data_IF_766237510038
#
_entry.id   IF_766237510038
#
_cell.length_a   1.000
_cell.length_b   1.000
_cell.length_c   1.000
_cell.angle_alpha   90.00
_cell.angle_beta   90.00
_cell.angle_gamma   90.00
#
_symmetry.space_group_name_H-M   'P 1'
#
loop_
_entity.id
_entity.type
_entity.pdbx_description
1 polymer ?
#
# COMPACT_ATOMS: atom_id res chain seq x y z
N UNK A 1 43.01 -24.98 21.57
CA UNK A 1 41.46 -24.32 20.78
C UNK A 1 40.72 -24.58 20.86
N UNK A 2 39.56 -23.85 21.49
CA UNK A 2 38.50 -23.84 21.89
C UNK A 2 37.21 -22.93 20.79
N UNK A 3 36.52 -23.39 19.72
CA UNK A 3 36.22 -22.70 18.80
C UNK A 3 34.67 -22.07 19.38
N UNK A 4 34.37 -20.66 19.94
CA UNK A 4 33.07 -20.57 19.98
C UNK A 4 32.06 -20.32 19.38
N UNK A 5 31.38 -21.35 19.73
CA UNK A 5 29.98 -21.01 18.60
C UNK A 5 28.91 -19.95 18.79
N UNK A 6 29.45 -18.88 17.94
CA UNK A 6 28.19 -17.83 18.58
C UNK A 6 26.72 -18.41 18.04
N UNK A 7 26.15 -18.43 19.14
CA UNK A 7 24.83 -18.42 19.16
C UNK A 7 23.61 -17.05 18.51
N UNK A 8 23.49 -17.65 17.29
CA UNK A 8 22.85 -16.87 16.50
C UNK A 8 21.34 -16.19 17.42
N UNK A 9 20.74 -16.31 18.32
CA UNK A 9 19.96 -15.76 18.95
C UNK A 9 19.71 -14.59 19.82
N UNK A 10 20.62 -13.93 19.33
CA UNK A 10 20.32 -12.55 20.09
C UNK A 10 20.18 -11.37 19.15
N UNK A 11 18.80 -11.79 18.08
CA UNK A 11 17.93 -10.68 17.66
C UNK A 11 16.41 -10.50 17.67
N UNK A 12 16.12 -11.03 19.33
CA UNK A 12 15.08 -10.26 19.81
C UNK A 12 15.75 -9.06 20.08
N UNK A 13 15.24 -7.84 18.92
CA UNK A 13 15.94 -6.78 19.42
C UNK A 13 14.62 -6.17 19.94
N UNK A 14 14.76 -5.58 21.43
CA UNK A 14 13.77 -4.70 22.00
C UNK A 14 13.22 -3.38 20.91
N UNK A 15 12.16 -4.57 20.39
CA UNK A 15 11.95 -2.84 19.19
C UNK A 15 11.40 -2.16 20.63
N UNK A 16 11.65 -0.84 20.80
CA UNK A 16 10.60 -0.11 21.72
C UNK A 16 9.62 0.64 20.93
N UNK A 17 8.36 0.46 21.29
CA UNK A 17 7.17 0.51 21.18
C UNK A 17 7.21 2.14 20.04
N UNK A 18 6.53 2.29 19.16
CA UNK A 18 6.44 3.10 18.39
C UNK A 18 5.68 4.24 19.58
N UNK A 19 6.11 5.76 19.53
CA UNK A 19 5.60 6.29 20.44
C UNK A 19 4.21 6.08 19.98
N UNK A 20 3.19 5.87 21.56
CA UNK A 20 1.33 5.59 21.17
C UNK A 20 0.55 6.81 20.47
N UNK A 21 1.24 7.98 20.12
CA UNK A 21 1.01 9.00 19.57
C UNK A 21 1.65 9.90 18.12
N UNK A 22 1.38 9.44 17.34
CA UNK A 22 1.93 10.13 15.72
C UNK A 22 1.45 11.74 16.45
N UNK A 23 2.56 12.36 15.88
CA UNK A 23 2.41 14.07 15.95
C UNK A 23 0.69 14.62 15.22
N UNK A 24 0.17 15.04 16.18
CA UNK A 24 -1.44 15.10 15.67
C UNK A 24 -1.70 15.85 14.86
N UNK A 25 -0.63 16.93 14.31
CA UNK A 25 -0.64 17.52 12.88
C UNK A 25 -0.40 16.41 11.51
N UNK A 26 0.17 15.47 11.80
CA UNK A 26 0.37 13.92 11.08
C UNK A 26 -0.93 13.27 10.91
N UNK A 27 -1.60 13.24 12.34
CA UNK A 27 -2.75 12.49 12.07
C UNK A 27 -3.81 12.91 11.59
N UNK A 28 -4.37 14.34 12.04
CA UNK A 28 -4.76 15.55 11.10
C UNK A 28 -4.90 15.71 9.91
N UNK A 29 -3.44 15.71 9.30
CA UNK A 29 -3.15 15.30 7.83
C UNK A 29 -3.79 14.31 6.97
N UNK A 30 -3.54 12.77 7.72
CA UNK A 30 -3.73 11.87 7.13
C UNK A 30 -5.36 11.83 7.16
N UNK A 31 -6.20 11.93 8.20
CA UNK A 31 -7.72 12.31 8.28
C UNK A 31 -8.41 12.81 7.19
N UNK A 32 -7.50 14.24 7.38
CA UNK A 32 -8.05 15.25 5.75
C UNK A 32 -7.57 14.17 4.79
N UNK A 33 -7.06 13.34 4.18
CA UNK A 33 -6.08 13.00 3.01
C UNK A 33 -6.91 11.89 2.85
N UNK A 34 -7.94 11.00 3.29
CA UNK A 34 -7.24 9.62 3.57
C UNK A 34 -8.91 9.25 4.32
N UNK A 35 -9.93 10.18 5.10
CA UNK A 35 -10.98 10.32 5.71
C UNK A 35 -12.13 10.84 5.21
N UNK A 36 -13.51 10.72 5.15
CA UNK A 36 -14.22 11.29 5.16
C UNK A 36 -15.28 11.60 6.25
N UNK A 37 -15.40 12.80 7.08
CA UNK A 37 -15.41 13.32 8.39
C UNK A 37 -17.27 13.25 7.62
N UNK A 38 -18.06 12.74 8.35
CA UNK A 38 -19.88 12.64 9.29
C UNK A 38 -19.82 13.14 10.02
N UNK A 39 -20.38 14.44 10.13
CA UNK A 39 -20.44 15.28 11.00
C UNK A 39 -22.00 14.64 11.59
N UNK A 40 -22.65 13.85 12.68
CA UNK A 40 -23.74 13.63 13.44
C UNK A 40 -24.13 14.79 14.03
N UNK A 41 -25.04 15.22 13.28
CA UNK A 41 -25.89 16.21 13.56
C UNK A 41 -26.16 16.67 15.30
N UNK A 42 -26.76 14.79 15.43
CA UNK A 42 -27.77 14.94 17.23
C UNK A 42 -26.61 14.65 17.83
N UNK A 43 -25.29 14.48 17.69
CA UNK A 43 -24.28 14.39 18.84
C UNK A 43 -23.28 15.59 19.28
N UNK A 44 -23.21 15.77 17.59
CA UNK A 44 -22.23 16.74 17.54
C UNK A 44 -20.27 16.35 17.68
N UNK A 45 -20.87 14.62 17.01
CA UNK A 45 -19.33 13.56 17.03
C UNK A 45 -18.96 14.03 15.77
N UNK A 46 -17.76 13.95 15.24
CA UNK A 46 -17.07 13.89 14.11
C UNK A 46 -16.76 12.08 14.33
N UNK A 47 -17.41 11.69 13.07
CA UNK A 47 -17.21 9.92 12.66
C UNK A 47 -16.21 10.25 11.47
N UNK A 48 -15.34 9.57 11.42
CA UNK A 48 -14.12 9.57 10.37
C UNK A 48 -14.29 7.89 10.08
N UNK A 49 -14.81 7.96 8.73
CA UNK A 49 -14.88 6.95 8.02
C UNK A 49 -13.24 6.99 6.51
N UNK A 50 -13.06 5.97 6.30
CA UNK A 50 -12.07 5.89 5.12
C UNK A 50 -12.64 4.86 4.17
N UNK A 51 -13.56 5.34 3.18
CA UNK A 51 -14.23 4.50 2.14
C UNK A 51 -12.99 3.80 1.42
N UNK A 52 -13.64 2.68 0.66
CA UNK A 52 -12.98 1.91 -0.08
C UNK A 52 -11.80 2.59 -0.87
N UNK A 53 -12.04 3.32 -2.01
CA UNK A 53 -10.96 4.22 -2.84
C UNK A 53 -10.03 5.03 -2.16
N UNK A 54 -10.21 5.07 -0.75
CA UNK A 54 -9.04 5.83 -0.23
C UNK A 54 -8.34 4.92 0.78
N UNK A 55 -8.81 4.33 0.81
CA UNK A 55 -7.97 2.40 1.53
C UNK A 55 -7.16 2.30 0.31
N UNK A 56 -7.96 2.28 -0.93
CA UNK A 56 -6.72 1.81 -1.95
C UNK A 56 -5.45 2.98 -2.17
N UNK A 57 -5.87 4.29 -1.78
CA UNK A 57 -5.03 4.98 -2.32
C UNK A 57 -3.82 5.04 -0.79
N UNK A 58 -4.51 4.51 0.22
CA UNK A 58 -3.21 4.52 1.12
C UNK A 58 -2.22 3.45 1.19
N UNK A 59 -3.01 1.91 1.12
CA UNK A 59 -2.50 1.30 0.75
C UNK A 59 -1.24 1.32 -0.13
N UNK A 60 -1.62 2.00 -1.53
CA UNK A 60 -0.85 2.35 -2.20
C UNK A 60 0.50 2.90 -1.86
N UNK A 61 0.52 3.84 -1.19
CA UNK A 61 1.49 5.01 -0.50
C UNK A 61 2.02 3.99 0.75
N UNK A 62 1.68 3.28 1.51
CA UNK A 62 2.05 2.46 2.07
C UNK A 62 2.95 1.19 0.88
N UNK A 63 2.92 0.67 0.49
CA UNK A 63 3.80 0.01 -0.85
C UNK A 63 4.50 0.76 -1.35
N UNK A 64 4.24 2.24 -1.47
CA UNK A 64 5.53 3.55 -1.99
C UNK A 64 6.87 3.32 -1.24
N UNK A 65 6.20 3.31 0.76
CA UNK A 65 7.23 3.66 1.00
C UNK A 65 7.85 2.47 1.57
N UNK A 66 7.32 0.65 1.66
CA UNK A 66 7.90 -0.11 1.82
C UNK A 66 9.05 -0.07 0.28
N UNK A 67 8.72 -0.01 -0.61
CA UNK A 67 10.19 0.00 -1.73
C UNK A 67 10.75 0.78 -1.19
N UNK A 68 10.53 2.17 -0.71
CA UNK A 68 11.93 2.80 -0.47
C UNK A 68 13.03 2.28 0.90
N UNK A 69 11.82 1.52 1.73
CA UNK A 69 12.66 1.21 3.01
C UNK A 69 13.48 0.01 2.41
N UNK A 70 13.05 -0.73 1.47
CA UNK A 70 13.17 -2.35 0.99
C UNK A 70 14.32 -1.67 -0.17
N UNK A 71 15.09 -1.16 -0.41
CA UNK A 71 16.02 -0.61 -1.48
C UNK A 71 15.35 -0.61 -3.01
N UNK A 72 13.84 -0.46 -3.02
CA UNK A 72 13.25 -0.55 -4.09
C UNK A 72 13.00 -2.28 -4.59
N UNK A 73 13.42 -3.40 -3.61
CA UNK A 73 12.74 -4.70 -4.03
C UNK A 73 12.12 -4.88 -2.41
N UNK A 74 10.69 -5.24 -3.11
CA UNK A 74 9.84 -5.70 -1.65
C UNK A 74 9.36 -7.45 -1.93
N UNK A 75 9.59 -8.32 -1.11
CA UNK A 75 8.69 -9.30 -0.75
C UNK A 75 6.87 -9.76 -0.18
N UNK A 76 6.75 -9.54 -1.45
CA UNK A 76 5.10 -9.29 -1.13
C UNK A 76 4.34 -9.93 -0.54
N UNK A 77 4.78 -10.96 -0.32
CA UNK A 77 4.09 -12.07 0.70
C UNK A 77 4.48 -11.90 2.42
N UNK A 78 5.49 -11.22 2.71
CA UNK A 78 5.97 -10.79 3.72
C UNK A 78 5.30 -9.86 3.84
N UNK A 79 4.87 -8.60 2.73
CA UNK A 79 4.76 -7.25 3.00
C UNK A 79 3.09 -7.24 3.42
N UNK A 80 2.43 -8.62 2.90
CA UNK A 80 0.84 -8.99 3.37
C UNK A 80 0.73 -9.22 4.46
N UNK A 81 1.77 -10.35 5.22
CA UNK A 81 1.22 -10.95 6.55
C UNK A 81 1.57 -9.52 7.30
N UNK A 82 2.58 -8.40 7.30
CA UNK A 82 2.46 -7.68 8.25
C UNK A 82 1.61 -6.43 8.24
N UNK A 83 0.96 -6.69 6.63
CA UNK A 83 -0.46 -5.56 6.92
C UNK A 83 -1.76 -6.30 7.14
N UNK A 84 -1.68 -7.70 7.43
CA UNK A 84 -2.56 -8.61 8.19
C UNK A 84 -3.25 -9.07 6.96
N UNK A 85 -4.19 -10.20 7.20
CA UNK A 85 -4.39 -10.72 6.41
C UNK A 85 -5.61 -10.13 5.47
N UNK A 86 -6.14 -9.05 5.57
CA UNK A 86 -7.34 -7.98 4.98
C UNK A 86 -6.63 -7.88 3.77
N UNK A 87 -5.37 -8.13 3.22
CA UNK A 87 -5.89 -7.75 1.38
C UNK A 87 -5.19 -8.89 0.82
N UNK A 88 -5.91 -9.48 -0.23
CA UNK A 88 -5.60 -10.52 -1.21
C UNK A 88 -4.09 -9.94 -1.39
N UNK A 89 -3.47 -11.44 -1.68
CA UNK A 89 -1.97 -11.67 -2.89
C UNK A 89 -2.55 -10.38 -4.22
N UNK A 90 -3.42 -10.90 -4.50
CA UNK A 90 -3.04 -10.67 -6.10
C UNK A 90 -3.70 -9.05 -6.13
N UNK A 91 -4.28 -8.61 -5.30
CA UNK A 91 -4.95 -7.05 -5.20
C UNK A 91 -3.42 -6.54 -4.63
N UNK A 92 -2.58 -6.90 -4.13
CA UNK A 92 -1.27 -6.37 -3.87
C UNK A 92 -0.18 -5.93 -5.12
N UNK A 93 -0.11 -7.34 -5.60
CA UNK A 93 0.51 -7.59 -6.73
C UNK A 93 0.17 -6.65 -7.93
N UNK A 94 -1.65 -6.34 -7.98
CA UNK A 94 -2.02 -5.43 -8.89
C UNK A 94 -1.53 -3.82 -8.57
N UNK A 95 -1.32 -3.56 -7.25
CA UNK A 95 -0.77 -2.16 -6.66
C UNK A 95 0.76 -1.98 -7.16
N UNK A 96 1.23 -3.28 -6.78
CA UNK A 96 2.83 -2.75 -7.20
C UNK A 96 2.95 -2.92 -8.64
N UNK A 97 1.95 -3.54 -9.57
CA UNK A 97 2.04 -3.30 -10.97
C UNK A 97 1.77 -2.25 -11.86
N UNK A 98 0.63 -1.11 -10.93
CA UNK A 98 0.10 -0.09 -10.89
C UNK A 98 0.90 0.85 -10.95
N UNK A 99 2.04 0.45 -9.68
CA UNK A 99 3.38 1.29 -9.41
C UNK A 99 4.32 1.28 -10.81
N UNK A 100 4.56 0.38 -11.63
CA UNK A 100 5.04 0.15 -12.49
C UNK A 100 6.50 -0.59 -12.13
N UNK A 101 6.12 -1.42 -10.92
CA UNK A 101 7.10 -2.14 -10.26
C UNK A 101 6.83 -3.67 -11.33
N UNK A 102 7.89 -4.57 -11.60
CA UNK A 102 7.97 -5.72 -11.63
C UNK A 102 7.66 -6.73 -11.41
N UNK A 103 7.01 -8.11 -11.42
CA UNK A 103 6.60 -8.80 -10.73
C UNK A 103 7.48 -9.91 -10.64
N UNK A 104 8.24 -11.01 -10.04
CA UNK A 104 8.99 -11.64 -10.29
C UNK A 104 9.00 -13.12 -9.25
N UNK A 105 8.71 -14.36 -9.51
CA UNK A 105 8.27 -14.97 -8.71
C UNK A 105 10.17 -15.82 -8.49
N UNK A 106 10.19 -15.97 -7.18
CA UNK A 106 11.46 -16.08 -6.52
C UNK A 106 10.97 -17.42 -5.60
N UNK A 107 11.43 -19.06 -6.21
CA UNK A 107 10.76 -20.05 -5.28
C UNK A 107 9.41 -20.04 -5.51
N UNK A 108 8.63 -19.85 -3.77
CA UNK A 108 7.15 -19.85 -3.09
C UNK A 108 6.86 -18.26 -3.22
N UNK A 109 7.46 -17.19 -3.29
CA UNK A 109 7.29 -15.80 -3.00
C UNK A 109 7.27 -14.90 -4.11
N UNK A 110 6.08 -13.90 -4.09
CA UNK A 110 6.36 -12.76 -5.10
C UNK A 110 7.19 -11.68 -4.39
N UNK A 111 8.19 -11.39 -4.95
CA UNK A 111 8.95 -10.20 -5.53
C UNK A 111 8.65 -8.83 -6.75
N UNK A 112 8.19 -7.73 -5.83
CA UNK A 112 8.16 -6.66 -6.44
C UNK A 112 9.59 -6.00 -6.78
N UNK A 113 10.26 -5.25 -7.58
CA UNK A 113 10.97 -5.14 -8.15
C UNK A 113 11.08 -3.56 -9.20
N UNK A 114 11.40 -2.29 -8.63
CA UNK A 114 10.91 -1.18 -9.45
C UNK A 114 12.74 -1.17 -9.78
N UNK A 115 12.52 -0.98 -11.24
CA UNK A 115 13.70 -1.10 -12.47
C UNK A 115 13.55 0.00 -13.23
N UNK A 116 14.92 0.70 -13.24
CA UNK A 116 14.81 1.76 -14.50
C UNK A 116 15.11 1.76 -15.56
N UNK A 117 14.66 2.13 -16.68
CA UNK A 117 13.56 3.08 -16.66
C UNK A 117 12.16 2.55 -16.06
N UNK A 118 11.67 3.74 -15.58
CA UNK A 118 10.12 3.18 -14.77
C UNK A 118 9.32 2.55 -15.73
N UNK A 119 8.90 1.46 -15.79
CA UNK A 119 7.62 1.21 -16.62
C UNK A 119 6.34 1.68 -16.20
N UNK A 120 6.10 3.20 -17.83
CA UNK A 120 4.80 3.91 -17.65
C UNK A 120 3.23 3.03 -17.34
N UNK A 121 3.23 3.93 -15.82
CA UNK A 121 1.88 2.64 -14.95
C UNK A 121 0.77 2.77 -16.23
N UNK A 122 0.40 1.86 -16.54
CA UNK A 122 -0.68 1.21 -17.61
C UNK A 122 -2.20 2.52 -17.35
N UNK A 123 -1.88 2.94 -16.69
CA UNK A 123 -3.30 3.78 -16.07
C UNK A 123 -3.85 5.03 -17.45
N UNK A 124 -3.96 4.94 -18.46
CA UNK A 124 -4.76 5.13 -19.56
C UNK A 124 -6.15 4.38 -19.87
N UNK A 125 -6.02 3.36 -19.58
CA UNK A 125 -7.04 2.76 -20.19
C UNK A 125 -8.29 2.34 -19.45
N UNK A 126 -8.20 2.30 -18.15
CA UNK A 126 -8.97 2.12 -16.83
C UNK A 126 -9.95 3.35 -16.39
N UNK A 127 -9.75 4.95 -17.05
CA UNK A 127 -10.65 5.88 -17.09
C UNK A 127 -10.93 6.70 -18.11
N UNK A 128 -10.84 5.83 -19.12
CA UNK A 128 -11.69 5.76 -20.67
C UNK A 128 -12.71 5.18 -20.61
N UNK A 129 -13.69 5.85 -19.93
CA UNK A 129 -15.17 5.48 -19.83
C UNK A 129 -15.51 6.04 -21.00
N UNK A 130 -16.12 4.74 -21.61
CA UNK A 130 -16.50 4.36 -23.43
C UNK A 130 -17.78 5.78 -23.36
N UNK A 131 -16.96 6.93 -24.54
CA UNK A 131 -17.72 7.68 -25.01
C UNK A 131 -17.81 6.95 -26.48
N UNK A 132 -18.62 6.16 -26.12
CA UNK A 132 -19.79 5.27 -27.31
C UNK A 132 -21.51 5.82 -27.01
N UNK A 133 -21.49 7.41 -26.88
CA UNK A 133 -22.70 8.06 -27.71
C UNK A 133 -22.58 7.62 -28.83
N UNK A 134 -23.36 6.41 -29.71
CA UNK A 134 -23.74 6.06 -31.03
C UNK A 134 -25.18 6.58 -31.05
N UNK A 135 -24.83 7.99 -31.75
CA UNK A 135 -25.75 9.18 -32.16
C UNK A 135 -26.10 8.37 -33.56
N UNK A 136 -27.36 7.36 -33.51
CA UNK A 136 -28.00 6.72 -34.48
C UNK A 136 -28.64 7.96 -35.18
N UNK A 137 -28.05 8.45 -36.40
CA UNK A 137 -28.76 9.68 -37.29
C UNK A 137 -29.97 8.81 -38.22
N UNK A 138 -30.95 8.97 -38.20
CA UNK A 138 -32.23 8.32 -39.06
C UNK A 138 -32.22 10.05 -39.78
N UNK A 139 -31.90 9.74 -40.96
CA UNK A 139 -32.82 10.50 -41.89
C UNK A 139 -32.74 9.44 -43.48
#
# INVERSE_FOLDING_TARGET
MRLLVADDTEMERNIEPFPDDAPRALQDKALRTYAIANINERTRKQDNTVPPRLRLKLTAHICILALYICRFTVDIDNLRLSLGSSIALSKLQDIFTELGCKIIKVANTSVATLETPINKPKLKDALSLKSNRKRKRTT
#
